data_IF_383991698899
#
_entry.id   IF_383991698899
#
_cell.length_a   1.000
_cell.length_b   1.000
_cell.length_c   1.000
_cell.angle_alpha   90.00
_cell.angle_beta   90.00
_cell.angle_gamma   90.00
#
_symmetry.space_group_name_H-M   'P 1'
#
loop_
_entity.id
_entity.type
_entity.pdbx_description
1 polymer ?
#
# COMPACT_ATOMS: atom_id res chain seq x y z
N UNK A 1 16.72 -15.18 16.28
CA UNK A 1 16.38 -14.34 16.10
C UNK A 1 16.44 -14.31 14.13
N UNK A 2 15.53 -14.13 13.94
CA UNK A 2 15.45 -14.40 12.22
C UNK A 2 16.35 -13.75 11.83
N UNK A 3 17.30 -14.17 10.88
CA UNK A 3 18.08 -13.33 10.21
C UNK A 3 17.97 -12.79 9.06
N UNK A 4 18.35 -11.50 8.43
CA UNK A 4 17.95 -10.69 6.87
C UNK A 4 18.25 -12.22 5.97
N UNK A 5 19.09 -12.84 6.23
CA UNK A 5 19.51 -14.23 4.94
C UNK A 5 18.14 -15.03 5.30
N UNK A 6 17.91 -15.09 6.25
CA UNK A 6 16.64 -16.13 6.27
C UNK A 6 15.49 -15.40 5.86
N UNK A 7 15.11 -14.12 5.96
CA UNK A 7 13.88 -13.95 5.21
C UNK A 7 14.26 -13.41 3.92
N UNK A 8 15.33 -13.18 3.22
CA UNK A 8 15.53 -12.95 1.88
C UNK A 8 15.36 -14.25 1.09
N UNK A 9 16.14 -15.29 2.00
CA UNK A 9 15.88 -16.96 0.91
C UNK A 9 14.83 -17.02 0.73
N UNK A 10 13.46 -17.19 1.83
CA UNK A 10 12.66 -18.23 2.31
C UNK A 10 11.41 -17.67 0.72
N UNK A 11 11.14 -18.84 0.61
CA UNK A 11 10.41 -19.33 -0.53
C UNK A 11 9.22 -19.89 -0.12
N UNK A 12 8.33 -19.98 0.80
CA UNK A 12 7.62 -19.79 1.69
C UNK A 12 6.82 -19.08 2.86
N UNK A 13 5.71 -19.15 3.03
CA UNK A 13 5.07 -18.22 3.72
C UNK A 13 5.47 -18.66 5.52
N UNK A 14 5.76 -18.18 6.04
CA UNK A 14 6.28 -17.98 7.49
C UNK A 14 4.97 -17.96 8.73
N UNK A 15 4.79 -19.19 9.45
CA UNK A 15 3.17 -18.94 10.46
C UNK A 15 3.92 -19.48 12.14
N UNK A 16 3.18 -19.00 12.58
CA UNK A 16 3.55 -19.86 13.87
C UNK A 16 1.88 -19.74 14.59
N UNK A 17 1.87 -20.69 15.77
CA UNK A 17 0.72 -21.00 16.47
C UNK A 17 0.59 -20.22 17.90
N UNK A 18 0.30 -19.14 17.99
CA UNK A 18 -0.27 -18.40 19.13
C UNK A 18 -0.76 -18.97 20.53
N UNK A 19 -0.85 -18.40 21.20
CA UNK A 19 -0.89 -18.91 23.07
C UNK A 19 -2.65 -19.95 22.89
N UNK A 20 -3.11 -18.88 22.07
CA UNK A 20 -4.98 -19.46 21.82
C UNK A 20 -4.69 -20.75 20.58
N UNK A 21 -3.71 -21.61 20.44
CA UNK A 21 -3.57 -22.69 19.25
C UNK A 21 -4.04 -22.10 17.83
N UNK A 22 -3.81 -20.96 17.57
CA UNK A 22 -4.64 -20.45 16.20
C UNK A 22 -2.95 -20.20 15.21
N UNK A 23 -3.16 -20.36 14.44
CA UNK A 23 -1.92 -20.42 13.40
C UNK A 23 -2.39 -18.50 12.63
N UNK A 24 -1.05 -17.60 13.18
CA UNK A 24 -1.15 -16.42 12.67
C UNK A 24 0.12 -16.26 11.72
N UNK A 25 0.05 -15.24 10.88
CA UNK A 25 1.53 -14.96 10.21
C UNK A 25 2.44 -14.29 10.84
N UNK A 26 3.72 -14.80 10.41
CA UNK A 26 5.04 -14.37 11.38
C UNK A 26 4.92 -13.07 10.39
N UNK A 27 5.19 -12.02 11.46
CA UNK A 27 5.43 -10.52 11.38
C UNK A 27 6.75 -9.82 11.60
N UNK A 28 7.61 -10.60 12.53
CA UNK A 28 8.65 -9.61 13.44
C UNK A 28 10.01 -11.02 12.90
N UNK A 29 10.98 -10.32 13.58
CA UNK A 29 11.93 -11.07 13.47
C UNK A 29 12.31 -11.63 14.78
N UNK A 30 12.00 -11.57 15.76
CA UNK A 30 11.81 -11.62 17.14
C UNK A 30 10.96 -12.71 17.60
N UNK A 31 11.18 -13.71 17.63
CA UNK A 31 10.17 -14.98 17.81
C UNK A 31 10.90 -15.22 19.36
N UNK A 32 9.41 -15.31 19.88
CA UNK A 32 9.36 -15.74 21.80
C UNK A 32 10.28 -17.27 21.54
N UNK A 33 10.72 -17.57 22.67
CA UNK A 33 11.08 -18.67 22.86
C UNK A 33 10.28 -19.63 23.32
N UNK A 34 10.14 -20.81 22.89
CA UNK A 34 9.66 -22.17 22.59
C UNK A 34 8.01 -21.94 21.60
N UNK A 35 8.22 -20.96 20.85
CA UNK A 35 7.43 -20.87 19.68
C UNK A 35 7.56 -21.33 18.64
N UNK A 36 6.70 -22.43 18.09
CA UNK A 36 6.48 -23.25 17.13
C UNK A 36 6.27 -22.84 15.52
N UNK A 37 7.59 -22.42 14.91
CA UNK A 37 7.71 -21.55 13.42
C UNK A 37 7.69 -23.11 12.63
N UNK A 38 6.57 -22.60 11.58
CA UNK A 38 5.82 -23.30 10.14
C UNK A 38 5.89 -22.32 8.94
N UNK A 39 7.36 -23.07 8.01
CA UNK A 39 7.47 -22.67 6.89
C UNK A 39 6.66 -23.69 5.71
N UNK A 40 4.92 -22.49 5.21
CA UNK A 40 3.84 -23.04 4.79
C UNK A 40 4.26 -22.92 3.48
N UNK A 41 4.25 -24.26 2.63
CA UNK A 41 4.36 -24.40 1.55
C UNK A 41 3.28 -24.90 0.12
N UNK A 42 3.26 -24.50 -1.14
CA UNK A 42 1.97 -25.19 -1.47
C UNK A 42 1.73 -27.01 -1.26
N UNK A 43 0.26 -27.74 -1.95
CA UNK A 43 0.31 -29.10 -1.92
C UNK A 43 0.61 -29.67 -0.33
N UNK A 44 0.35 -28.98 0.94
CA UNK A 44 0.54 -29.13 2.58
C UNK A 44 2.14 -29.61 2.91
N UNK A 45 2.59 -28.86 1.89
CA UNK A 45 4.03 -29.25 2.56
C UNK A 45 4.31 -28.11 3.06
N UNK A 46 4.95 -28.52 4.48
CA UNK A 46 5.49 -28.21 6.00
C UNK A 46 6.42 -28.42 5.90
N UNK A 47 7.43 -27.06 6.53
CA UNK A 47 8.87 -27.25 7.73
C UNK A 47 8.77 -26.78 8.91
N UNK A 48 9.17 -27.18 10.03
CA UNK A 48 8.63 -26.69 11.09
C UNK A 48 10.01 -26.79 11.99
N UNK A 49 9.97 -25.66 13.25
CA UNK A 49 11.41 -25.52 13.95
C UNK A 49 11.16 -24.83 14.92
N UNK A 50 11.30 -24.86 16.35
CA UNK A 50 10.87 -24.44 17.32
C UNK A 50 12.25 -23.38 17.46
N UNK A 51 11.47 -21.63 18.41
CA UNK A 51 12.92 -21.02 18.79
C UNK A 51 13.27 -21.42 20.02
N UNK A 52 14.31 -21.84 20.22
CA UNK A 52 14.58 -22.23 21.30
C UNK A 52 15.22 -21.12 22.72
N UNK A 53 15.41 -21.66 23.79
CA UNK A 53 15.79 -20.81 24.82
C UNK A 53 17.18 -19.87 24.41
N UNK A 54 18.03 -20.63 24.20
CA UNK A 54 18.99 -19.77 23.15
C UNK A 54 19.25 -18.75 21.96
N UNK A 55 17.61 -18.62 21.99
CA UNK A 55 17.29 -17.91 20.54
C UNK A 55 17.64 -18.36 19.22
N UNK A 56 18.07 -19.58 19.37
CA UNK A 56 18.43 -20.37 17.94
C UNK A 56 17.29 -21.51 17.94
N UNK A 57 17.39 -21.39 16.45
CA UNK A 57 16.00 -22.62 15.86
C UNK A 57 16.70 -23.89 15.58
N UNK A 58 15.84 -25.32 16.64
CA UNK A 58 16.07 -26.44 16.23
C UNK A 58 14.63 -27.00 15.72
N UNK A 59 14.70 -27.79 14.44
CA UNK A 59 15.93 -27.50 13.44
C UNK A 59 16.30 -26.19 12.41
N UNK A 60 17.05 -26.15 12.01
CA UNK A 60 17.66 -24.71 11.48
C UNK A 60 16.31 -24.63 11.07
N UNK A 61 16.39 -22.79 11.04
CA UNK A 61 14.87 -22.23 10.29
C UNK A 61 14.80 -22.37 9.04
N UNK A 62 14.00 -23.31 8.57
CA UNK A 62 13.60 -23.92 7.29
C UNK A 62 13.26 -22.77 6.17
N UNK A 63 14.13 -22.30 5.20
CA UNK A 63 14.08 -20.78 3.88
C UNK A 63 13.48 -21.58 2.95
N UNK A 64 13.55 -23.23 2.21
CA UNK A 64 13.29 -23.51 1.16
C UNK A 64 12.24 -24.52 1.14
N UNK A 65 11.00 -24.10 0.65
CA UNK A 65 10.05 -25.38 0.06
C UNK A 65 10.25 -25.96 -1.02
N UNK A 66 9.86 -27.12 -1.50
CA UNK A 66 9.62 -27.85 -2.61
C UNK A 66 8.44 -27.73 -3.70
N UNK A 67 7.58 -26.84 -3.01
CA UNK A 67 6.52 -26.64 -3.62
C UNK A 67 6.43 -25.12 -3.17
N UNK A 68 7.05 -24.13 -3.55
CA UNK A 68 7.05 -22.24 -3.35
C UNK A 68 5.31 -22.01 -3.33
N UNK A 69 5.24 -21.25 -2.37
CA UNK A 69 3.92 -20.13 -2.18
C UNK A 69 4.23 -18.78 -1.76
N UNK A 70 4.53 -18.20 -2.85
CA UNK A 70 5.24 -16.62 -2.48
C UNK A 70 3.99 -15.63 -3.51
N UNK A 71 2.90 -15.88 -3.21
CA UNK A 71 1.82 -15.18 -3.65
C UNK A 71 0.30 -14.93 -3.03
N UNK A 72 0.19 -13.77 -2.02
CA UNK A 72 -0.77 -14.06 -1.22
C UNK A 72 -2.09 -14.18 -2.39
N UNK A 73 -2.97 -14.96 -1.84
CA UNK A 73 -4.20 -14.85 -2.06
C UNK A 73 -5.34 -13.27 -1.89
N UNK A 74 -6.60 -12.91 -3.13
CA UNK A 74 -7.67 -12.07 -2.75
C UNK A 74 -8.71 -12.44 -2.79
N UNK A 75 -9.34 -12.24 -1.39
CA UNK A 75 -11.15 -12.96 -1.83
C UNK A 75 -11.98 -11.62 -1.30
N UNK A 76 -13.03 -11.36 -1.70
CA UNK A 76 -14.05 -10.15 -1.24
C UNK A 76 -14.66 -10.62 0.49
N UNK A 77 -14.72 -9.46 1.45
CA UNK A 77 -15.01 -9.93 2.33
C UNK A 77 -16.87 -9.91 2.22
N UNK A 78 -17.89 -10.72 2.94
CA UNK A 78 -19.31 -10.76 2.79
C UNK A 78 -19.79 -9.93 2.89
N UNK A 79 -19.59 -8.44 2.78
CA UNK A 79 -19.72 -7.07 3.73
C UNK A 79 -20.24 -6.59 5.23
N UNK A 80 -19.91 -5.66 5.61
CA UNK A 80 -20.14 -4.84 6.45
C UNK A 80 -19.10 -3.85 7.06
N UNK A 81 -18.45 -3.47 5.83
CA UNK A 81 -17.57 -1.94 6.55
C UNK A 81 -18.31 -0.90 6.41
N UNK A 82 -18.97 0.14 7.40
CA UNK A 82 -19.65 0.80 6.57
C UNK A 82 -18.57 2.27 6.18
N UNK A 83 -17.23 2.09 6.72
CA UNK A 83 -16.06 3.08 6.00
C UNK A 83 -16.52 2.96 4.53
N UNK A 84 -16.20 1.52 3.63
CA UNK A 84 -16.13 1.29 2.79
C UNK A 84 -17.48 1.87 1.78
N UNK A 85 -17.62 2.02 0.44
CA UNK A 85 -18.45 2.76 -0.34
C UNK A 85 -19.10 1.24 -1.33
N UNK A 86 -18.32 0.26 -0.93
CA UNK A 86 -18.37 -0.66 -2.06
C UNK A 86 -17.31 -2.07 -1.26
N UNK A 87 -16.71 -3.04 -2.39
CA UNK A 87 -16.56 -4.00 -2.19
C UNK A 87 -14.80 -3.78 -0.91
N UNK A 88 -15.14 -4.17 0.29
CA UNK A 88 -13.88 -4.47 0.95
C UNK A 88 -12.80 -6.20 0.38
N UNK A 89 -12.04 -5.92 -0.07
CA UNK A 89 -11.22 -7.00 -0.55
C UNK A 89 -10.15 -7.63 0.44
N UNK A 90 -9.61 -8.94 1.25
CA UNK A 90 -8.55 -9.35 1.89
C UNK A 90 -7.59 -9.49 0.90
N UNK A 91 -6.20 -9.07 0.92
CA UNK A 91 -4.85 -9.89 0.79
C UNK A 91 -4.60 -10.40 1.89
N UNK A 92 -4.12 -11.38 1.66
CA UNK A 92 -3.83 -12.86 2.57
C UNK A 92 -3.28 -13.78 2.00
N UNK A 93 -2.64 -15.08 3.07
CA UNK A 93 -2.96 -16.64 2.77
C UNK A 93 -3.74 -17.15 3.52
N UNK A 94 -4.58 -18.18 2.61
CA UNK A 94 -5.33 -19.31 2.83
C UNK A 94 -4.99 -20.60 3.18
N UNK A 95 -5.15 -20.85 4.60
CA UNK A 95 -4.66 -22.55 4.72
C UNK A 95 -5.79 -22.66 5.75
N UNK A 96 -5.90 -24.30 5.46
CA UNK A 96 -7.78 -24.79 5.82
C UNK A 96 -8.51 -24.03 5.58
N UNK A 97 -9.05 -23.21 4.55
CA UNK A 97 -10.48 -21.89 4.92
C UNK A 97 -10.05 -21.48 5.25
N UNK A 98 -9.27 -20.67 6.03
CA UNK A 98 -9.04 -19.68 7.10
C UNK A 98 -7.84 -18.94 5.83
N UNK A 99 -8.48 -17.42 6.07
CA UNK A 99 -7.81 -16.08 5.42
C UNK A 99 -6.93 -15.97 6.20
N UNK A 100 -5.62 -15.70 6.05
CA UNK A 100 -4.69 -14.87 6.86
C UNK A 100 -4.03 -13.62 6.36
N UNK A 101 -4.83 -12.43 6.94
CA UNK A 101 -5.08 -11.36 6.47
C UNK A 101 -3.57 -10.72 6.27
N UNK A 102 -3.07 -10.06 5.18
CA UNK A 102 -1.46 -8.97 5.52
C UNK A 102 -2.41 -7.71 4.97
N UNK A 103 -3.38 -7.14 4.59
CA UNK A 103 -4.28 -6.33 4.46
C UNK A 103 -5.38 -6.68 4.06
N UNK A 104 -6.22 -5.44 3.52
CA UNK A 104 -7.62 -5.06 3.14
C UNK A 104 -7.55 -4.01 2.66
N UNK A 105 -8.36 -3.59 1.75
CA UNK A 105 -8.49 -2.61 0.76
C UNK A 105 -10.19 -2.50 0.31
N UNK A 106 -10.52 -1.56 0.39
CA UNK A 106 -11.92 -0.73 -0.30
C UNK A 106 -11.81 -0.38 -1.86
N UNK A 107 -12.19 -1.43 -2.59
CA UNK A 107 -12.02 -1.59 -3.95
C UNK A 107 -12.73 -1.47 -4.78
N UNK A 108 -13.32 -0.71 -6.09
CA UNK A 108 -14.60 -0.76 -6.93
C UNK A 108 -13.81 -1.21 -8.61
N UNK A 109 -13.54 -2.63 -8.50
CA UNK A 109 -13.27 -2.95 -9.99
C UNK A 109 -13.89 -2.39 -11.13
N UNK A 110 -15.89 -2.13 -11.10
CA UNK A 110 -15.59 -1.38 -12.24
C UNK A 110 -15.37 -0.09 -12.38
N UNK A 111 -15.00 0.73 -11.43
CA UNK A 111 -14.41 1.95 -11.47
C UNK A 111 -13.06 2.05 -11.90
N UNK A 112 -12.17 0.63 -11.42
CA UNK A 112 -10.51 0.85 -10.91
C UNK A 112 -10.28 1.69 -9.96
N UNK A 113 -11.10 1.66 -8.93
CA UNK A 113 -10.71 2.90 -8.36
C UNK A 113 -10.66 1.79 -6.44
N UNK A 114 -9.29 2.34 -6.38
CA UNK A 114 -8.93 2.15 -4.49
C UNK A 114 -9.42 3.15 -4.11
N UNK A 115 -10.35 3.41 -2.68
CA UNK A 115 -10.98 4.27 -1.58
C UNK A 115 -9.60 4.08 -0.74
N UNK A 116 -9.61 3.35 -0.17
CA UNK A 116 -8.53 2.86 1.14
C UNK A 116 -7.89 1.52 1.11
N UNK A 117 -6.90 1.34 1.99
CA UNK A 117 -6.20 0.35 2.36
C UNK A 117 -5.82 0.18 4.04
N UNK A 118 -6.73 -0.64 4.60
CA UNK A 118 -5.80 -0.89 6.01
C UNK A 118 -4.85 -1.79 6.29
N UNK A 119 -3.91 -1.52 7.42
CA UNK A 119 -2.92 -2.51 7.23
C UNK A 119 -2.37 -2.13 9.06
N UNK A 120 -2.10 -3.61 9.27
CA UNK A 120 -1.14 -3.48 10.87
C UNK A 120 0.35 -3.77 10.53
N UNK A 121 0.84 -2.71 10.73
CA UNK A 121 2.34 -2.71 10.73
C UNK A 121 2.70 -3.50 12.25
N UNK A 122 4.01 -4.14 12.11
CA UNK A 122 4.87 -4.66 12.97
C UNK A 122 5.82 -3.89 13.28
N UNK A 123 7.00 -4.21 14.42
CA UNK A 123 7.96 -3.05 14.36
C UNK A 123 9.14 -4.85 13.70
N UNK A 124 10.16 -3.61 12.88
CA UNK A 124 11.00 -4.41 12.18
C UNK A 124 12.59 -3.68 12.46
N UNK A 125 13.33 -4.53 12.57
CA UNK A 125 14.46 -3.84 12.47
C UNK A 125 15.42 -4.32 11.24
N UNK A 126 14.82 -5.37 10.34
CA UNK A 126 15.51 -5.51 8.94
C UNK A 126 14.55 -4.79 7.93
N UNK A 127 15.09 -4.47 7.10
CA UNK A 127 14.69 -3.65 6.35
C UNK A 127 15.16 -4.92 5.00
N UNK A 128 14.24 -5.39 4.09
CA UNK A 128 14.61 -6.77 3.74
C UNK A 128 14.41 -6.10 1.74
N UNK A 129 15.43 -6.53 1.25
CA UNK A 129 15.63 -6.28 -0.33
C UNK A 129 13.94 -6.44 -0.87
N UNK A 130 13.50 -5.24 -1.80
CA UNK A 130 11.93 -5.47 -2.23
C UNK A 130 11.84 -6.12 -3.19
N UNK A 131 11.13 -7.12 -3.15
CA UNK A 131 11.11 -8.28 -3.96
C UNK A 131 10.74 -8.03 -5.91
N UNK A 132 11.20 -8.29 -6.71
CA UNK A 132 11.00 -8.05 -7.88
C UNK A 132 9.84 -9.12 -8.44
N UNK A 133 8.38 -8.48 -8.40
CA UNK A 133 7.16 -8.93 -8.72
C UNK A 133 6.96 -8.26 -9.56
N UNK A 134 6.17 -8.39 -10.47
CA UNK A 134 4.67 -7.85 -11.29
C UNK A 134 3.33 -7.89 -10.50
N UNK A 135 2.74 -6.35 -11.11
CA UNK A 135 1.60 -6.59 -10.24
C UNK A 135 0.50 -7.15 -11.11
N UNK A 136 -0.06 -7.86 -10.12
CA UNK A 136 -1.62 -8.57 -10.73
C UNK A 136 -2.69 -7.98 -10.95
N UNK A 137 -3.76 -8.26 -11.40
CA UNK A 137 -4.88 -7.83 -12.03
C UNK A 137 -5.84 -9.00 -10.92
N UNK A 138 -5.29 -10.06 -9.91
CA UNK A 138 -6.33 -11.36 -9.32
C UNK A 138 -7.23 -11.30 -9.79
N UNK A 139 -7.95 -11.21 -11.50
CA UNK A 139 -9.11 -11.29 -12.20
C UNK A 139 -9.93 -10.17 -11.72
N UNK A 140 -9.49 -9.42 -11.15
CA UNK A 140 -11.10 -8.61 -10.63
C UNK A 140 -10.70 -7.05 -11.51
N UNK A 141 -10.02 -7.05 -12.58
CA UNK A 141 -9.96 -5.97 -13.71
C UNK A 141 -9.07 -7.05 -14.97
N UNK A 142 -9.99 -5.76 -15.84
CA UNK A 142 -9.27 -6.55 -17.01
C UNK A 142 -7.65 -6.09 -17.66
N UNK A 143 -6.98 -6.76 -18.48
CA UNK A 143 -5.78 -5.83 -18.93
C UNK A 143 -5.43 -5.11 -19.91
N UNK A 144 -6.82 -4.23 -20.59
CA UNK A 144 -6.81 -2.81 -20.98
C UNK A 144 -7.14 -2.22 -19.52
N UNK A 145 -7.78 -2.60 -18.42
CA UNK A 145 -7.98 -1.68 -17.51
C UNK A 145 -6.81 -1.49 -16.98
N UNK A 146 -5.87 -2.32 -16.48
CA UNK A 146 -4.20 -2.68 -15.96
C UNK A 146 -3.54 -1.63 -16.40
N UNK A 147 -3.92 -2.29 -18.18
CA UNK A 147 -2.78 -1.41 -18.71
C UNK A 147 -2.96 0.44 -18.62
N UNK A 148 -3.89 1.02 -18.21
CA UNK A 148 -4.19 2.38 -18.28
C UNK A 148 -2.85 3.29 -17.66
N UNK A 149 -2.35 2.09 -16.61
CA UNK A 149 -1.33 2.97 -15.55
C UNK A 149 0.26 2.87 -16.59
N UNK A 150 0.02 2.32 -17.73
CA UNK A 150 1.25 2.03 -18.23
C UNK A 150 1.75 3.79 -18.98
N UNK A 151 2.94 4.09 -19.18
CA UNK A 151 3.30 5.54 -19.38
C UNK A 151 2.89 6.05 -20.87
N UNK A 152 2.85 5.34 -21.69
CA UNK A 152 2.38 5.33 -23.18
C UNK A 152 1.08 5.39 -23.19
N UNK A 153 0.12 4.51 -22.30
CA UNK A 153 -1.32 5.07 -22.44
C UNK A 153 -1.81 6.18 -21.73
N UNK A 154 -1.34 6.37 -20.68
CA UNK A 154 -1.26 7.54 -19.81
C UNK A 154 -1.28 9.01 -20.43
N UNK A 155 -0.01 8.96 -21.52
CA UNK A 155 0.27 9.97 -22.13
C UNK A 155 -0.72 10.42 -23.53
N UNK A 156 -1.39 8.85 -23.77
CA UNK A 156 -2.36 9.27 -25.17
C UNK A 156 -3.78 9.73 -24.37
N UNK A 157 -3.82 9.23 -23.23
CA UNK A 157 -5.05 9.51 -22.54
C UNK A 157 -5.18 11.28 -22.12
N UNK A 158 -3.95 11.25 -21.72
CA UNK A 158 -3.79 12.96 -21.60
C UNK A 158 -4.07 13.76 -22.39
N UNK A 159 -3.62 13.68 -23.96
CA UNK A 159 -4.04 13.97 -25.19
C UNK A 159 -5.72 13.96 -25.56
N UNK A 160 -6.35 12.95 -25.22
CA UNK A 160 -7.25 13.04 -25.33
C UNK A 160 -8.43 13.64 -24.60
N UNK A 161 -7.92 13.53 -23.30
CA UNK A 161 -8.55 14.41 -21.96
C UNK A 161 -8.54 15.90 -22.25
N UNK A 162 -7.11 16.40 -22.36
CA UNK A 162 -6.38 18.05 -22.76
C UNK A 162 -6.46 18.16 -23.52
N UNK A 163 -6.52 17.83 -25.04
CA UNK A 163 -5.91 18.10 -26.20
C UNK A 163 -4.54 17.55 -26.18
N UNK A 164 -4.52 17.17 -27.70
CA UNK A 164 -3.15 16.62 -28.10
C UNK A 164 -1.80 17.48 -27.88
N UNK A 165 -2.20 18.83 -27.66
CA UNK A 165 -0.88 19.48 -27.24
C UNK A 165 -0.95 19.96 -25.63
N UNK A 166 -1.13 18.96 -24.76
CA UNK A 166 -0.92 18.96 -23.50
C UNK A 166 0.13 19.25 -23.14
N UNK A 167 0.74 19.87 -21.93
CA UNK A 167 2.19 20.48 -21.82
C UNK A 167 2.55 19.51 -20.46
N UNK A 168 1.78 18.52 -20.00
CA UNK A 168 1.21 18.11 -18.79
C UNK A 168 2.55 16.75 -18.81
N UNK A 169 2.39 15.89 -19.93
CA UNK A 169 3.43 15.06 -20.45
C UNK A 169 3.73 15.25 -21.35
N UNK A 170 5.30 15.21 -21.53
CA UNK A 170 5.95 15.85 -22.42
C UNK A 170 6.01 14.76 -23.71
N UNK A 171 5.99 13.04 -23.24
CA UNK A 171 6.61 11.77 -24.05
C UNK A 171 5.70 10.91 -23.50
N UNK A 172 5.73 9.71 -24.09
CA UNK A 172 5.22 8.45 -24.20
C UNK A 172 6.46 7.76 -23.14
N UNK A 173 7.16 8.11 -23.05
CA UNK A 173 8.80 7.19 -22.52
C UNK A 173 8.67 7.80 -21.36
N UNK A 174 9.07 8.99 -20.43
CA UNK A 174 9.11 9.53 -19.08
C UNK A 174 8.06 8.66 -18.22
N UNK A 175 8.20 8.20 -17.06
CA UNK A 175 7.40 7.81 -16.00
C UNK A 175 7.24 9.35 -15.15
N UNK A 176 5.65 9.78 -15.39
CA UNK A 176 5.26 10.89 -14.95
C UNK A 176 4.14 10.41 -13.81
N UNK A 177 3.37 9.49 -13.96
CA UNK A 177 2.36 8.62 -13.26
C UNK A 177 2.42 7.34 -13.40
N UNK A 178 2.91 6.74 -11.93
CA UNK A 178 3.25 5.68 -11.31
C UNK A 178 1.85 4.97 -10.62
N UNK A 179 1.97 3.61 -10.40
CA UNK A 179 1.26 2.43 -9.46
C UNK A 179 1.82 3.52 -8.24
N UNK A 180 1.27 4.19 -7.40
CA UNK A 180 1.30 4.68 -5.95
C UNK A 180 0.73 3.92 -4.64
N UNK A 181 1.62 2.78 -4.30
CA UNK A 181 0.92 1.98 -3.20
C UNK A 181 0.35 2.11 -2.27
N UNK A 182 -0.83 2.12 -1.82
CA UNK A 182 -1.78 2.50 -0.48
C UNK A 182 -1.16 1.78 0.78
N UNK A 183 -0.78 0.47 1.00
CA UNK A 183 -0.10 -0.57 1.79
C UNK A 183 1.44 -0.67 0.54
N UNK A 184 2.52 0.03 1.63
CA UNK A 184 3.70 -0.11 0.99
C UNK A 184 4.22 -1.54 0.97
N UNK A 185 4.95 -2.02 -0.02
CA UNK A 185 5.90 -3.19 -0.17
C UNK A 185 7.22 -3.36 1.45
N UNK A 186 7.43 -1.96 1.84
CA UNK A 186 8.69 -1.84 2.56
C UNK A 186 7.50 -2.35 3.93
N UNK A 187 6.34 -2.11 4.40
CA UNK A 187 5.61 -2.31 5.38
C UNK A 187 5.58 -4.06 6.24
N UNK A 188 6.33 -4.57 5.04
CA UNK A 188 6.53 -6.23 5.51
C UNK A 188 7.77 -6.65 5.51
N UNK A 189 8.25 -7.43 6.14
CA UNK A 189 9.09 -8.09 6.70
C UNK A 189 9.38 -9.19 5.29
N UNK A 190 8.72 -10.09 5.05
CA UNK A 190 8.88 -11.32 4.24
C UNK A 190 8.54 -11.03 2.84
N UNK A 191 9.71 -11.70 1.89
CA UNK A 191 9.38 -11.68 0.56
C UNK A 191 7.69 -11.78 -0.36
N UNK A 192 7.45 -13.14 0.43
CA UNK A 192 5.60 -12.90 0.00
C UNK A 192 4.61 -12.14 0.32
N UNK A 193 4.66 -11.56 1.31
CA UNK A 193 3.89 -10.55 2.93
C UNK A 193 4.30 -9.13 1.48
N UNK A 194 5.62 -8.79 1.17
CA UNK A 194 5.76 -7.95 0.52
C UNK A 194 5.26 -7.89 -0.98
N UNK A 195 5.30 -8.88 -1.40
CA UNK A 195 4.67 -9.63 -2.85
C UNK A 195 3.30 -8.98 -3.05
N UNK A 196 2.58 -9.29 -1.66
CA UNK A 196 1.03 -9.10 -1.65
C UNK A 196 0.76 -8.00 -1.93
N UNK A 197 1.32 -6.43 -2.09
CA UNK A 197 1.11 -5.19 -2.06
C UNK A 197 0.91 -5.16 -3.56
N UNK A 198 1.58 -6.01 -4.50
CA UNK A 198 1.78 -5.72 -5.79
C UNK A 198 0.56 -6.22 -6.85
N UNK A 199 -0.59 -5.34 -6.21
CA UNK A 199 -1.70 -5.88 -6.66
C UNK A 199 -2.69 -4.91 -7.03
N UNK A 200 -3.33 -4.02 -8.25
CA UNK A 200 -4.14 -3.60 -8.85
C UNK A 200 -5.23 -3.10 -7.94
N UNK A 201 -5.64 -3.29 -7.01
CA UNK A 201 -6.71 -3.21 -5.74
C UNK A 201 -5.65 -2.34 -5.07
N UNK A 202 -3.94 -2.38 -5.09
CA UNK A 202 -3.78 -1.49 -3.49
C UNK A 202 -3.23 -0.34 -4.17
N UNK A 203 -3.23 -0.02 -5.55
CA UNK A 203 -2.68 1.49 -6.27
C UNK A 203 -3.92 2.74 -6.45
N UNK A 204 -3.27 3.72 -6.87
CA UNK A 204 -3.67 4.63 -7.40
C UNK A 204 -2.67 5.53 -8.09
N UNK A 205 -3.24 6.14 -9.26
CA UNK A 205 -2.41 7.04 -10.01
C UNK A 205 -1.82 8.18 -9.20
N UNK A 206 -0.28 8.07 -9.15
CA UNK A 206 0.36 8.90 -8.52
C UNK A 206 1.22 9.19 -8.82
N UNK A 207 1.63 11.22 -8.95
CA UNK A 207 2.89 11.53 -9.50
C UNK A 207 4.11 11.02 -9.31
N UNK A 208 4.62 10.46 -9.91
CA UNK A 208 6.00 9.43 -9.41
C UNK A 208 7.13 10.55 -8.30
N UNK A 209 7.26 11.88 -8.62
CA UNK A 209 8.20 12.70 -8.02
C UNK A 209 7.50 13.00 -6.50
N UNK A 210 6.22 12.55 -6.19
CA UNK A 210 5.24 12.93 -4.73
C UNK A 210 5.45 11.50 -4.13
N UNK A 211 5.61 10.19 -5.33
CA UNK A 211 5.31 9.10 -4.24
C UNK A 211 6.80 8.98 -3.79
N UNK A 212 7.87 9.33 -4.68
CA UNK A 212 8.90 9.01 -4.58
C UNK A 212 9.77 10.75 -3.48
N UNK A 213 8.99 11.70 -3.14
CA UNK A 213 9.28 12.60 -2.46
C UNK A 213 8.53 12.30 -0.74
N UNK A 214 7.50 13.14 -0.63
CA UNK A 214 7.18 13.48 0.65
C UNK A 214 6.56 12.21 0.90
N UNK A 215 5.82 11.65 0.13
CA UNK A 215 4.77 10.48 0.46
C UNK A 215 5.83 9.26 0.93
N UNK A 216 6.82 9.28 0.48
CA UNK A 216 8.01 8.35 0.78
C UNK A 216 8.51 8.70 2.12
N UNK A 217 8.88 9.83 2.35
CA UNK A 217 9.65 10.22 3.72
C UNK A 217 8.40 9.99 4.75
N UNK A 218 7.21 9.99 4.78
CA UNK A 218 6.15 10.18 5.34
C UNK A 218 5.61 8.64 5.79
N UNK A 219 5.88 7.71 4.91
CA UNK A 219 6.11 5.91 4.95
C UNK A 219 7.25 5.69 5.59
N UNK A 220 8.00 6.24 5.45
CA UNK A 220 9.46 5.77 6.26
C UNK A 220 9.65 6.37 7.58
N UNK A 221 9.07 7.58 7.98
CA UNK A 221 9.08 7.78 9.07
C UNK A 221 8.03 7.35 10.08
N UNK A 222 6.47 7.26 9.59
CA UNK A 222 5.56 6.10 10.26
C UNK A 222 6.01 5.11 10.67
N UNK A 223 6.95 4.29 9.65
CA UNK A 223 7.52 2.77 10.12
C UNK A 223 8.63 2.64 11.47
N UNK A 224 9.30 3.97 11.56
CA UNK A 224 10.02 4.35 12.86
C UNK A 224 9.45 4.84 14.12
N UNK A 225 7.87 4.73 14.01
CA UNK A 225 7.16 5.23 15.24
C UNK A 225 6.79 3.66 15.94
N UNK A 226 6.77 2.76 15.21
CA UNK A 226 5.97 1.49 15.58
C UNK A 226 6.82 1.13 16.63
N UNK A 227 5.72 1.35 18.26
CA UNK A 227 6.57 0.93 19.17
C UNK A 227 7.28 -0.87 19.26
N UNK A 228 8.32 -1.17 20.19
CA UNK A 228 9.18 -2.75 20.03
C UNK A 228 8.10 -3.68 20.17
N UNK A 229 6.97 -3.52 21.52
CA UNK A 229 6.30 -4.61 21.79
C UNK A 229 5.05 -3.77 21.81
N UNK A 230 4.22 -3.37 20.30
CA UNK A 230 3.61 -2.90 19.80
C UNK A 230 2.98 -3.30 18.38
N UNK A 231 1.97 -2.54 18.11
CA UNK A 231 1.81 -2.44 16.16
C UNK A 231 1.32 -0.85 16.23
N UNK A 232 0.85 -0.24 15.05
CA UNK A 232 0.25 0.66 14.33
C UNK A 232 -1.04 0.37 13.29
N UNK A 233 -2.18 0.28 13.48
CA UNK A 233 -3.25 0.33 12.45
C UNK A 233 -3.21 1.70 11.53
N UNK A 234 -3.01 1.97 10.43
CA UNK A 234 -2.51 2.51 9.37
C UNK A 234 -3.74 2.36 8.03
N UNK A 235 -4.41 3.48 8.30
CA UNK A 235 -5.34 3.80 6.97
C UNK A 235 -4.50 4.59 5.80
N UNK A 236 -4.64 4.27 4.75
CA UNK A 236 -3.65 4.63 3.55
C UNK A 236 -4.66 4.87 2.39
N UNK A 237 -5.20 5.98 2.03
CA UNK A 237 -6.34 6.28 1.16
C UNK A 237 -6.31 8.03 -0.11
N UNK A 238 -7.32 7.93 -0.97
CA UNK A 238 -7.26 8.64 -1.76
C UNK A 238 -8.60 9.18 -2.23
N UNK A 239 -8.38 10.63 -2.33
CA UNK A 239 -9.85 11.41 -2.34
C UNK A 239 -9.62 12.49 -3.37
N UNK A 240 -10.89 12.83 -4.02
CA UNK A 240 -11.03 13.34 -5.16
C UNK A 240 -11.07 13.04 -6.43
N UNK A 241 -11.09 14.00 -7.47
CA UNK A 241 -10.26 13.64 -8.66
C UNK A 241 -9.51 14.65 -9.48
N UNK A 242 -8.54 14.10 -10.10
CA UNK A 242 -7.38 15.65 -10.22
C UNK A 242 -8.37 16.44 -11.59
N UNK A 243 -8.15 17.66 -11.46
CA UNK A 243 -8.59 18.20 -12.44
C UNK A 243 -7.97 19.36 -13.19
N UNK A 244 -7.83 19.34 -14.13
CA UNK A 244 -6.41 20.00 -14.62
C UNK A 244 -6.93 21.16 -16.34
N UNK A 245 -6.82 21.69 -16.40
CA UNK A 245 -7.10 22.98 -17.70
C UNK A 245 -6.85 22.13 -19.01
N UNK A 246 -7.48 21.49 -19.71
CA UNK A 246 -7.68 21.40 -21.23
C UNK A 246 -6.50 22.73 -22.03
N UNK A 247 -5.95 22.62 -23.49
CA UNK A 247 -5.60 23.37 -24.12
C UNK A 247 -6.48 23.87 -25.07
N UNK A 248 -7.80 23.63 -24.50
CA UNK A 248 -8.57 24.76 -25.55
C UNK A 248 -8.18 25.95 -24.88
N UNK A 249 -8.81 27.33 -25.54
CA UNK A 249 -8.64 28.93 -25.58
C UNK A 249 -9.36 28.91 -23.93
N UNK A 250 -10.30 28.20 -23.65
CA UNK A 250 -11.63 28.46 -22.31
C UNK A 250 -10.70 27.59 -21.71
N UNK A 251 -9.42 27.02 -21.32
CA UNK A 251 -8.89 26.07 -20.58
C UNK A 251 -9.63 25.23 -19.67
N UNK A 252 -10.69 25.05 -20.36
CA UNK A 252 -11.66 24.15 -19.09
C UNK A 252 -11.07 23.01 -18.42
N UNK A 253 -11.81 23.01 -16.98
CA UNK A 253 -11.32 22.01 -16.08
C UNK A 253 -12.06 20.84 -16.83
N UNK A 254 -11.21 19.68 -16.63
CA UNK A 254 -11.18 18.06 -16.97
C UNK A 254 -10.43 17.09 -15.70
N UNK A 255 -11.54 16.46 -15.54
CA UNK A 255 -11.02 15.29 -14.38
C UNK A 255 -10.27 14.23 -15.06
N UNK A 256 -8.73 13.57 -14.48
CA UNK A 256 -8.26 12.73 -15.34
C UNK A 256 -8.81 11.57 -14.86
N UNK A 257 -9.43 10.67 -15.94
CA UNK A 257 -9.45 9.27 -15.72
C UNK A 257 -8.92 8.28 -16.54
N UNK A 258 -8.00 7.65 -16.18
CA UNK A 258 -6.82 6.59 -17.11
C UNK A 258 -7.13 5.55 -18.06
N UNK A 259 -8.86 5.10 -17.58
CA UNK A 259 -9.13 3.86 -17.93
C UNK A 259 -9.87 4.13 -19.21
N UNK A 260 -11.05 5.01 -18.85
CA UNK A 260 -12.48 5.28 -19.45
C UNK A 260 -13.28 6.58 -18.75
N UNK A 261 -14.10 6.43 -19.12
CA UNK A 261 -15.35 7.16 -18.38
C UNK A 261 -15.71 7.03 -16.47
N UNK A 262 -15.19 7.78 -16.26
CA UNK A 262 -15.43 7.38 -14.59
C UNK A 262 -14.30 6.05 -13.90
N UNK A 263 -13.45 5.94 -14.72
CA UNK A 263 -12.25 4.80 -14.72
C UNK A 263 -10.84 5.25 -14.57
N UNK A 264 -10.48 4.56 -13.15
CA UNK A 264 -9.18 4.99 -12.51
C UNK A 264 -8.79 6.44 -12.35
N UNK A 265 -9.72 6.82 -11.55
CA UNK A 265 -9.03 8.12 -11.30
C UNK A 265 -7.94 8.64 -10.86
N UNK A 266 -7.46 9.53 -11.15
CA UNK A 266 -6.15 10.15 -10.32
C UNK A 266 -6.37 10.74 -9.63
N UNK A 267 -6.59 10.41 -7.92
CA UNK A 267 -6.91 11.16 -6.61
C UNK A 267 -5.99 12.54 -7.12
N UNK A 268 -6.86 13.58 -6.49
CA UNK A 268 -6.28 14.46 -5.69
C UNK A 268 -5.40 15.02 -5.06
N UNK A 269 -6.11 14.11 -3.69
CA UNK A 269 -5.26 14.10 -2.57
C UNK A 269 -4.90 12.66 -2.14
N UNK A 270 -3.72 12.40 -1.68
CA UNK A 270 -3.25 10.63 -1.06
C UNK A 270 -3.84 11.63 0.44
N UNK A 271 -3.88 10.25 1.57
CA UNK A 271 -4.20 10.44 2.62
C UNK A 271 -3.37 9.36 3.54
N UNK A 272 -3.14 9.53 4.70
CA UNK A 272 -2.52 8.74 5.58
C UNK A 272 -2.94 8.86 6.82
N UNK A 273 -3.61 7.66 7.64
CA UNK A 273 -4.27 8.05 9.43
C UNK A 273 -3.44 6.78 9.75
N UNK A 274 -2.47 7.42 10.98
CA UNK A 274 -1.88 6.55 11.96
C UNK A 274 -2.31 6.00 12.83
N UNK A 275 -2.75 4.82 13.61
CA UNK A 275 -3.96 4.94 15.17
C UNK A 275 -2.83 3.89 15.66
N UNK A 276 -2.78 3.71 17.20
CA UNK A 276 -2.08 3.13 17.88
C UNK A 276 -2.92 1.52 18.45
N UNK A 277 -2.37 0.41 18.73
CA UNK A 277 -3.19 -0.53 19.04
C UNK A 277 -4.56 -0.56 19.54
N UNK A 278 -4.80 0.29 20.31
CA UNK A 278 -5.86 0.68 21.10
C UNK A 278 -6.92 1.62 20.36
N UNK A 279 -6.48 1.90 19.00
CA UNK A 279 -6.78 2.38 17.43
C UNK A 279 -7.67 4.11 18.38
N UNK A 280 -6.57 4.28 18.66
CA UNK A 280 -6.21 6.03 19.11
C UNK A 280 -5.46 6.80 18.34
N UNK A 281 -6.48 7.67 17.55
CA UNK A 281 -5.79 8.74 16.63
C UNK A 281 -4.51 8.82 17.17
N UNK A 282 -3.29 8.62 16.05
CA UNK A 282 -1.91 9.32 16.29
C UNK A 282 -1.44 10.48 15.55
N UNK A 283 -1.60 10.17 13.92
CA UNK A 283 -1.24 11.18 13.38
C UNK A 283 -1.90 10.99 11.93
N UNK A 284 -2.07 12.13 11.29
CA UNK A 284 -3.00 12.45 10.01
C UNK A 284 -2.41 12.84 8.94
N UNK A 285 -2.16 12.51 7.76
CA UNK A 285 -1.23 13.28 6.68
C UNK A 285 -2.14 13.57 5.45
N UNK A 286 -2.12 14.91 4.90
CA UNK A 286 -2.65 14.77 3.64
C UNK A 286 -2.06 15.45 2.38
N UNK A 287 -1.26 14.93 1.70
CA UNK A 287 -0.39 15.34 0.45
C UNK A 287 -1.33 15.54 -0.85
N UNK A 288 -1.25 16.62 -1.29
CA UNK A 288 -1.93 16.86 -2.68
C UNK A 288 -0.82 16.44 -4.10
N UNK A 289 -2.21 15.36 -4.89
CA UNK A 289 -1.04 14.29 -5.86
C UNK A 289 -1.31 15.61 -7.22
N UNK A 290 -0.82 16.58 -7.04
CA UNK A 290 -0.23 17.60 -8.43
C UNK A 290 0.76 17.85 -8.68
N UNK A 291 1.99 17.84 -9.59
CA UNK A 291 2.87 18.61 -9.76
C UNK A 291 2.77 19.76 -10.19
N UNK A 292 2.04 20.22 -11.16
CA UNK A 292 1.73 20.96 -11.77
C UNK A 292 0.90 22.23 -11.53
N UNK A 293 0.94 22.60 -10.13
CA UNK A 293 0.46 23.71 -9.72
C UNK A 293 1.87 24.60 -9.54
N UNK A 294 1.43 25.59 -9.43
CA UNK A 294 2.53 27.15 -9.13
C UNK A 294 2.62 27.23 -7.64
N UNK A 295 1.72 27.06 -7.10
CA UNK A 295 1.59 27.16 -5.90
C UNK A 295 0.98 26.29 -4.87
N UNK A 296 0.97 26.45 -3.41
CA UNK A 296 0.77 25.66 -2.43
C UNK A 296 -1.16 25.67 -2.70
N UNK A 297 -1.72 24.89 -3.20
CA UNK A 297 -3.24 24.78 -2.70
C UNK A 297 -3.38 25.23 -1.34
N UNK A 298 -5.13 25.35 -0.95
CA UNK A 298 -5.59 25.67 -0.15
C UNK A 298 -5.34 24.88 0.95
N UNK A 299 -5.71 24.27 1.91
CA UNK A 299 -6.04 23.16 3.15
C UNK A 299 -7.51 22.42 2.72
N UNK A 300 -7.04 21.41 2.48
CA UNK A 300 -8.42 20.56 2.17
C UNK A 300 -9.44 20.76 3.53
N UNK A 301 -10.89 20.70 3.21
CA UNK A 301 -11.67 20.42 4.43
C UNK A 301 -11.70 19.12 4.94
N UNK A 302 -10.86 18.09 4.38
CA UNK A 302 -10.97 16.63 5.43
C UNK A 302 -9.44 16.79 6.54
N UNK A 303 -8.81 17.86 6.65
CA UNK A 303 -7.52 18.64 7.45
C UNK A 303 -8.05 20.17 7.93
N UNK A 304 -9.71 19.58 8.99
CA UNK A 304 -10.26 20.62 9.52
C UNK A 304 -8.81 21.48 10.31
N UNK A 305 -8.22 21.17 11.52
CA UNK A 305 -7.10 21.57 12.12
C UNK A 305 -5.45 21.04 11.79
N UNK A 306 -5.13 22.33 10.85
CA UNK A 306 -3.81 22.15 10.44
C UNK A 306 -3.15 21.99 11.46
N UNK A 307 -2.41 21.47 12.00
CA UNK A 307 -0.87 21.04 12.74
C UNK A 307 0.38 20.96 12.45
N UNK A 308 1.78 21.58 13.51
CA UNK A 308 2.80 21.23 12.61
C UNK A 308 3.03 19.90 12.04
N UNK A 309 3.90 19.57 11.25
CA UNK A 309 4.37 18.43 10.96
C UNK A 309 5.69 17.71 11.77
N UNK A 310 5.29 16.47 11.95
CA UNK A 310 6.56 15.59 12.99
C UNK A 310 7.82 15.36 12.22
N UNK A 311 7.67 15.36 10.96
CA UNK A 311 9.33 15.42 9.93
C UNK A 311 8.99 16.88 9.48
N UNK A 312 10.49 16.93 8.72
CA UNK A 312 10.59 18.05 7.47
C UNK A 312 10.32 17.68 6.18
N UNK A 313 9.25 18.08 5.95
CA UNK A 313 8.55 17.91 4.11
C UNK A 313 8.82 19.07 3.53
N UNK A 314 9.37 18.92 2.26
CA UNK A 314 9.29 20.31 1.10
C UNK A 314 8.31 20.92 0.98
N UNK A 315 8.16 21.85 0.25
CA UNK A 315 7.04 22.91 0.47
C UNK A 315 6.99 23.16 -1.12
N UNK A 316 7.17 21.99 -2.47
CA UNK A 316 7.06 22.53 -3.56
C UNK A 316 5.80 21.63 -4.03
N UNK A 317 5.42 21.60 -5.05
CA UNK A 317 4.72 20.76 -5.60
C UNK A 317 5.30 19.66 -6.52
N UNK A 318 6.54 19.54 -6.92
CA UNK A 318 7.34 18.36 -7.11
C UNK A 318 7.44 17.24 -6.31
N UNK A 319 7.15 17.66 -5.04
CA UNK A 319 7.48 17.05 -3.52
C UNK A 319 6.09 16.40 -3.31
N UNK A 320 5.31 17.51 -3.46
CA UNK A 320 4.07 16.97 -2.84
C UNK A 320 3.61 17.80 -1.85
N UNK A 321 2.94 19.20 -2.13
CA UNK A 321 2.34 19.68 -0.66
C UNK A 321 1.38 18.93 0.21
N UNK A 322 2.07 18.87 1.52
CA UNK A 322 1.44 18.05 2.54
C UNK A 322 0.91 19.05 3.80
N UNK A 323 -0.26 18.68 3.96
CA UNK A 323 -0.86 18.89 5.11
C UNK A 323 -0.70 17.46 6.59
N UNK A 324 -0.24 18.09 7.60
CA UNK A 324 -0.59 17.35 9.10
C UNK A 324 -1.33 17.80 9.63
N UNK A 325 -2.46 16.72 9.83
CA UNK A 325 -3.30 17.17 11.10
C UNK A 325 -4.07 16.61 11.63
N UNK A 326 -4.71 17.33 12.62
CA UNK A 326 -5.13 16.80 13.99
C UNK A 326 -6.02 15.40 13.59
N UNK A 327 -5.32 14.29 14.05
CA UNK A 327 -6.11 13.03 13.72
C UNK A 327 -7.41 13.51 14.19
N UNK A 328 -7.90 13.82 15.58
CA UNK A 328 -9.06 13.80 15.63
C UNK A 328 -10.08 14.26 15.13
N UNK A 329 -9.95 15.46 14.57
CA UNK A 329 -10.78 16.12 13.68
C UNK A 329 -10.59 15.86 12.16
N UNK A 330 -9.83 14.89 11.42
CA UNK A 330 -9.56 14.64 10.53
C UNK A 330 -10.54 13.57 9.88
N UNK A 331 -11.18 13.93 9.00
CA UNK A 331 -12.76 13.53 7.99
C UNK A 331 -12.11 12.56 6.76
N UNK A 332 -13.06 11.91 6.35
CA UNK A 332 -12.73 11.17 4.80
C UNK A 332 -14.22 10.76 4.59
#
# INVERSE_FOLDING_TARGET
MITRRNIEQANGVYTFTDRSNNIQLLRTANVASGALITLRCRQNEVYRTTCQRNRRFRPALPVNCRNPRNVPDVSPLPHTDRACPTLMYVVGHTFNNRMLELYRTCYNPQTVRAYFSDVTLYPKTISPTRPNVRFTTDQLITPAQASSYLTRNIFRTFGRIYGQNQQYIRNNRDLVINRGHLTASSDFLFGDQAAGTFKYLNVVPQFQSINDGNWRFIEEWVRTQIPSNSVLNVRTGALGVLSLADSSSRRTLRQAYLAGPNQNPVPTWMYKIVRDATNRPLHAFITYNNVFVRARPRQPANCQTPIPCPLNLRNTAAMGYTYCCDPATFTI
#
